data_IF_038302625493
#
_entry.id   IF_038302625493
#
_cell.length_a   1.000
_cell.length_b   1.000
_cell.length_c   1.000
_cell.angle_alpha   90.00
_cell.angle_beta   90.00
_cell.angle_gamma   90.00
#
_symmetry.space_group_name_H-M   'P 1'
#
loop_
_entity.id
_entity.type
_entity.pdbx_description
1 polymer ?
#
# COMPACT_ATOMS: atom_id res chain seq x y z
N UNK A 1 -12.22 9.37 6.34
CA UNK A 1 -12.83 7.93 5.96
C UNK A 1 -11.42 7.11 5.90
N UNK A 2 -10.72 7.43 4.88
CA UNK A 2 -9.69 6.26 4.57
C UNK A 2 -8.45 6.02 5.46
N UNK A 3 -7.93 7.21 6.34
CA UNK A 3 -7.31 6.95 6.81
C UNK A 3 -7.71 6.48 8.48
N UNK A 4 -8.95 6.33 9.22
CA UNK A 4 -9.48 5.78 9.74
C UNK A 4 -9.28 4.19 9.73
N UNK A 5 -9.54 3.64 8.80
CA UNK A 5 -9.36 2.41 8.56
C UNK A 5 -8.30 2.48 8.34
N UNK A 6 -7.01 2.84 7.82
CA UNK A 6 -5.64 2.51 7.93
C UNK A 6 -5.05 2.19 9.32
N UNK A 7 -5.42 3.24 10.66
CA UNK A 7 -5.09 3.48 11.53
C UNK A 7 -5.38 2.19 12.27
N UNK A 8 -7.25 1.79 12.28
CA UNK A 8 -7.94 0.13 12.30
C UNK A 8 -6.41 -0.61 12.02
N UNK A 9 -6.51 -0.77 10.29
CA UNK A 9 -5.92 -1.78 10.35
C UNK A 9 -4.97 -2.36 10.76
N UNK A 10 -3.90 -1.19 10.93
CA UNK A 10 -2.51 -1.22 11.98
C UNK A 10 -2.74 -1.63 13.20
N UNK A 11 -3.86 -0.97 14.27
CA UNK A 11 -3.69 -1.44 15.66
C UNK A 11 -4.38 -2.90 15.55
N UNK A 12 -5.24 -3.53 14.41
CA UNK A 12 -5.69 -4.73 14.36
C UNK A 12 -4.64 -5.53 14.35
N UNK A 13 -3.22 -5.44 13.29
CA UNK A 13 -2.01 -6.32 13.03
C UNK A 13 -1.50 -6.14 14.31
N UNK A 14 -0.53 -5.02 15.19
CA UNK A 14 0.14 -5.39 15.75
C UNK A 14 -0.35 -5.17 17.06
N UNK A 15 -1.76 -4.65 17.47
CA UNK A 15 -2.48 -5.59 17.99
C UNK A 15 -2.54 -6.70 18.47
N UNK A 16 -3.21 -7.58 17.05
CA UNK A 16 -2.74 -9.19 17.29
C UNK A 16 -1.40 -9.33 17.82
N UNK A 17 -0.35 -9.12 17.09
CA UNK A 17 1.41 -9.55 17.55
C UNK A 17 1.42 -9.18 19.04
N UNK A 18 1.01 -8.26 19.60
CA UNK A 18 1.26 -8.31 20.77
C UNK A 18 0.31 -9.06 21.65
N UNK A 19 -0.24 -9.94 20.88
CA UNK A 19 -1.53 -10.94 21.77
C UNK A 19 -1.07 -12.03 21.57
N UNK A 20 -0.16 -12.55 20.99
CA UNK A 20 0.99 -13.44 20.44
C UNK A 20 1.84 -13.68 21.68
N UNK A 21 1.70 -15.33 22.00
CA UNK A 21 2.09 -15.88 22.98
C UNK A 21 3.30 -16.01 22.46
N UNK A 22 4.14 -15.91 21.38
CA UNK A 22 5.68 -16.54 21.24
C UNK A 22 6.93 -15.77 21.31
N UNK A 23 7.64 -16.54 21.32
CA UNK A 23 9.15 -15.89 21.35
C UNK A 23 9.04 -14.24 20.52
N UNK A 24 10.01 -13.66 21.61
CA UNK A 24 10.07 -12.05 20.75
C UNK A 24 10.93 -11.90 19.48
N UNK A 25 11.50 -13.44 18.72
CA UNK A 25 12.12 -13.34 17.60
C UNK A 25 10.87 -13.84 16.23
N UNK A 26 9.85 -14.26 17.31
CA UNK A 26 8.78 -14.33 16.17
C UNK A 26 7.92 -13.13 15.80
N UNK A 27 7.28 -12.77 17.52
CA UNK A 27 7.00 -11.39 16.84
C UNK A 27 7.60 -10.51 16.67
N UNK A 28 9.03 -9.84 16.65
CA UNK A 28 9.20 -9.60 15.54
C UNK A 28 9.37 -9.33 14.29
N UNK A 29 9.57 -10.68 13.92
CA UNK A 29 8.88 -11.36 12.59
C UNK A 29 8.10 -10.65 11.63
N UNK A 30 6.61 -11.00 12.70
CA UNK A 30 5.60 -10.17 11.66
C UNK A 30 5.98 -9.23 12.05
N UNK A 31 5.73 -7.89 13.19
CA UNK A 31 6.36 -6.79 12.93
C UNK A 31 6.71 -6.31 11.71
N UNK A 32 7.60 -6.47 11.42
CA UNK A 32 8.93 -6.52 10.13
C UNK A 32 7.98 -7.03 8.80
N UNK A 33 7.41 -7.64 9.02
CA UNK A 33 7.00 -8.31 7.31
C UNK A 33 5.78 -7.05 7.41
N UNK A 34 4.70 -6.89 8.44
CA UNK A 34 3.56 -5.68 8.62
C UNK A 34 4.22 -4.34 7.97
N UNK A 35 5.13 -4.04 8.25
CA UNK A 35 5.90 -3.13 8.03
C UNK A 35 6.32 -2.97 6.84
N UNK A 36 7.19 -4.14 6.13
CA UNK A 36 7.31 -4.21 4.84
C UNK A 36 5.98 -4.14 3.71
N UNK A 37 5.46 -4.79 4.51
CA UNK A 37 4.06 -5.06 3.43
C UNK A 37 3.76 -3.26 3.02
N UNK A 38 3.41 -2.33 4.51
CA UNK A 38 2.80 -1.56 4.33
C UNK A 38 3.76 -0.35 3.48
N UNK A 39 5.29 -0.29 3.86
CA UNK A 39 6.01 0.42 2.62
C UNK A 39 6.35 0.11 1.34
N UNK A 40 6.04 -1.64 1.00
CA UNK A 40 5.95 -2.31 -0.34
C UNK A 40 4.75 -1.51 -1.31
N UNK A 41 3.32 -2.06 -0.58
CA UNK A 41 2.36 -1.09 -0.97
C UNK A 41 2.85 0.33 -1.21
N UNK A 42 2.82 0.98 -0.45
CA UNK A 42 3.05 2.79 -0.85
C UNK A 42 3.76 2.73 -1.91
N UNK A 43 5.05 2.21 -1.82
CA UNK A 43 6.05 2.24 -3.08
C UNK A 43 5.59 1.89 -4.59
N UNK A 44 4.52 0.64 -4.24
CA UNK A 44 4.39 -0.10 -5.22
C UNK A 44 2.92 1.02 -6.17
N UNK A 45 2.11 1.69 -5.10
CA UNK A 45 1.36 2.75 -5.56
C UNK A 45 1.57 3.72 -6.24
N UNK A 46 2.63 4.68 -5.88
CA UNK A 46 3.39 5.81 -6.33
C UNK A 46 4.20 5.24 -7.56
N UNK A 47 5.08 4.29 -7.84
CA UNK A 47 5.75 3.66 -8.95
C UNK A 47 4.44 3.49 -10.39
N UNK A 48 3.28 2.69 -9.91
CA UNK A 48 2.27 2.09 -10.39
C UNK A 48 2.04 3.99 -11.64
N UNK A 49 1.32 4.99 -10.67
CA UNK A 49 1.13 5.99 -10.65
C UNK A 49 1.74 6.50 -11.60
N UNK A 50 3.12 7.10 -11.25
CA UNK A 50 4.20 7.46 -12.29
C UNK A 50 4.08 6.82 -13.45
N UNK A 51 4.20 5.86 -13.53
CA UNK A 51 4.30 4.89 -14.44
C UNK A 51 3.06 4.96 -15.80
N UNK A 52 1.52 5.37 -15.42
CA UNK A 52 0.78 5.62 -15.48
C UNK A 52 0.74 7.31 -16.73
N UNK A 53 1.11 8.44 -15.27
CA UNK A 53 1.51 9.23 -15.95
C UNK A 53 2.28 9.52 -17.22
N UNK A 54 3.46 8.76 -16.92
CA UNK A 54 4.54 8.87 -18.01
C UNK A 54 4.13 8.19 -18.71
N UNK A 55 3.21 7.64 -19.25
CA UNK A 55 2.53 6.67 -20.44
C UNK A 55 1.89 7.22 -20.81
N UNK A 56 1.06 8.30 -20.22
CA UNK A 56 0.35 9.43 -20.71
C UNK A 56 1.09 10.63 -21.86
N UNK A 57 2.26 11.39 -20.72
CA UNK A 57 2.94 12.21 -21.84
C UNK A 57 3.25 11.46 -22.79
N UNK A 58 3.66 10.43 -22.89
CA UNK A 58 4.33 9.57 -24.38
C UNK A 58 3.42 9.68 -25.37
N UNK A 59 2.19 9.56 -25.03
CA UNK A 59 1.24 10.02 -26.21
C UNK A 59 1.27 11.22 -26.84
N UNK A 60 1.24 12.45 -26.12
CA UNK A 60 1.56 13.68 -26.52
C UNK A 60 2.68 13.93 -27.28
N UNK A 61 4.08 13.30 -26.41
CA UNK A 61 5.90 14.16 -26.84
C UNK A 61 6.22 12.89 -26.94
N UNK A 62 6.92 12.29 -28.18
CA UNK A 62 7.77 11.16 -27.97
C UNK A 62 8.86 10.76 -27.82
N UNK A 63 9.91 12.64 -27.31
CA UNK A 63 10.51 12.69 -26.50
C UNK A 63 11.06 12.93 -25.28
N UNK A 64 9.40 12.63 -24.63
CA UNK A 64 9.34 12.06 -23.27
C UNK A 64 10.00 11.40 -22.51
N UNK A 65 11.19 11.66 -21.84
CA UNK A 65 12.27 10.60 -21.13
C UNK A 65 10.98 10.19 -19.28
N UNK A 66 10.96 8.91 -19.45
CA UNK A 66 9.94 8.22 -17.93
C UNK A 66 11.16 8.42 -16.89
N UNK A 67 10.84 9.07 -16.22
CA UNK A 67 10.69 9.42 -14.62
C UNK A 67 11.57 7.85 -13.86
N UNK A 68 10.85 7.07 -14.05
CA UNK A 68 11.07 5.56 -13.59
C UNK A 68 11.61 5.07 -14.96
N UNK A 69 12.81 3.80 -14.63
CA UNK A 69 13.13 2.50 -15.30
C UNK A 69 12.38 1.72 -15.12
N UNK A 70 12.08 0.16 -16.40
CA UNK A 70 11.16 -0.72 -16.30
C UNK A 70 12.23 -1.80 -15.22
N UNK A 71 13.49 -1.48 -15.05
CA UNK A 71 13.82 -2.14 -13.61
C UNK A 71 13.60 -2.18 -12.05
N UNK A 72 13.13 -0.57 -12.18
CA UNK A 72 12.69 -0.20 -11.05
C UNK A 72 11.24 -0.27 -10.47
N UNK A 73 10.22 -0.25 -11.43
CA UNK A 73 9.22 -0.66 -11.85
C UNK A 73 8.78 -2.42 -11.29
N UNK A 74 10.02 -2.95 -12.21
CA UNK A 74 9.99 -4.38 -12.05
C UNK A 74 10.46 -4.76 -9.87
N UNK A 75 11.00 -3.82 -9.76
CA UNK A 75 11.58 -4.14 -8.34
C UNK A 75 10.69 -3.28 -7.61
N UNK A 76 9.67 -2.32 -7.47
CA UNK A 76 8.45 -2.06 -7.14
C UNK A 76 7.83 -3.23 -6.69
N UNK A 77 7.10 -4.37 -7.70
CA UNK A 77 6.57 -5.27 -7.78
C UNK A 77 7.15 -5.91 -7.23
N UNK A 78 7.99 -6.62 -7.08
CA UNK A 78 8.86 -7.83 -7.11
C UNK A 78 8.80 -7.64 -5.20
N UNK A 79 9.28 -6.47 -5.14
CA UNK A 79 9.11 -6.19 -3.19
C UNK A 79 8.11 -6.51 -2.75
N UNK A 80 6.46 -5.65 -3.35
CA UNK A 80 5.45 -6.42 -3.08
C UNK A 80 5.58 -7.54 -2.72
N UNK A 81 5.35 -8.27 -3.90
CA UNK A 81 5.18 -9.47 -3.95
C UNK A 81 5.86 -10.62 -2.75
N UNK A 82 7.07 -9.79 -2.19
CA UNK A 82 8.28 -10.42 -1.12
C UNK A 82 7.88 -10.30 -0.25
N UNK A 83 6.76 -8.96 0.22
CA UNK A 83 6.55 -8.57 1.65
C UNK A 83 5.47 -9.67 1.97
N UNK A 84 4.08 -9.57 0.61
CA UNK A 84 3.37 -10.76 1.00
C UNK A 84 3.97 -12.47 1.60
N UNK A 85 4.84 -12.91 0.58
CA UNK A 85 5.09 -14.04 0.84
C UNK A 85 5.86 -14.11 1.83
N UNK A 86 6.39 -12.94 2.66
CA UNK A 86 7.02 -13.12 4.14
C UNK A 86 5.89 -13.07 5.17
N UNK A 87 5.13 -12.55 5.30
CA UNK A 87 3.62 -12.59 5.41
C UNK A 87 3.12 -13.99 5.96
N UNK A 88 2.96 -14.33 4.71
CA UNK A 88 2.07 -15.66 4.71
C UNK A 88 3.05 -16.87 4.40
N UNK A 89 4.05 -16.80 4.49
CA UNK A 89 5.34 -17.91 5.03
C UNK A 89 5.49 -17.76 6.26
N UNK A 90 5.37 -16.83 7.37
CA UNK A 90 5.30 -16.41 8.72
C UNK A 90 4.11 -17.81 9.36
N UNK A 91 3.03 -16.94 8.89
CA UNK A 91 1.50 -17.80 9.02
C UNK A 91 1.52 -19.33 9.29
N UNK A 92 2.15 -19.46 7.83
CA UNK A 92 2.02 -20.69 7.65
C UNK A 92 3.04 -21.62 8.65
N UNK A 93 4.27 -21.19 8.92
CA UNK A 93 5.38 -21.64 10.10
C UNK A 93 4.89 -21.63 11.47
N UNK A 94 3.85 -20.60 11.76
CA UNK A 94 3.23 -20.38 13.28
C UNK A 94 3.06 -21.90 13.55
N UNK A 95 3.03 -22.07 15.05
CA UNK A 95 2.60 -23.30 15.71
C UNK A 95 1.21 -23.11 16.22
N UNK A 96 0.54 -22.39 15.69
CA UNK A 96 -0.87 -21.60 16.63
C UNK A 96 -1.82 -22.41 15.74
N UNK A 97 -3.23 -22.28 16.29
CA UNK A 97 -4.37 -23.12 16.11
C UNK A 97 -4.70 -22.10 14.81
N UNK A 98 -5.60 -22.68 13.96
CA UNK A 98 -5.85 -22.40 12.28
C UNK A 98 -6.86 -21.34 12.71
N UNK A 99 -7.47 -20.57 13.77
CA UNK A 99 -8.26 -19.76 13.97
C UNK A 99 -7.50 -18.21 13.85
N UNK A 100 -6.30 -18.75 14.50
CA UNK A 100 -5.19 -17.51 15.18
C UNK A 100 -4.09 -17.31 13.75
N UNK A 101 -3.79 -18.34 13.02
CA UNK A 101 -3.43 -18.76 11.71
C UNK A 101 -4.25 -17.48 10.72
N UNK A 102 -5.61 -17.92 10.85
CA UNK A 102 -6.24 -16.83 9.89
C UNK A 102 -6.70 -15.80 10.15
N UNK A 103 -6.42 -15.50 11.63
CA UNK A 103 -6.55 -13.70 12.10
C UNK A 103 -5.70 -13.25 11.74
N UNK A 104 -4.30 -13.40 11.36
CA UNK A 104 -3.31 -12.62 10.81
C UNK A 104 -3.14 -12.66 9.41
N UNK A 105 -4.17 -13.72 8.68
CA UNK A 105 -3.69 -14.07 7.75
C UNK A 105 -4.89 -12.78 7.11
N UNK A 106 -5.66 -12.50 7.49
CA UNK A 106 -6.99 -11.49 7.33
C UNK A 106 -6.54 -10.52 7.78
N UNK A 107 -5.65 -10.09 8.65
CA UNK A 107 -5.03 -8.16 8.83
C UNK A 107 -4.50 -8.42 8.25
N UNK A 108 -3.65 -9.27 7.41
CA UNK A 108 -2.18 -8.77 6.52
C UNK A 108 -3.15 -8.52 5.42
N UNK A 109 -3.78 -9.08 5.06
CA UNK A 109 -4.78 -9.03 4.00
C UNK A 109 -5.46 -7.56 3.55
N UNK A 110 -6.38 -7.05 4.92
CA UNK A 110 -6.70 -6.24 5.15
C UNK A 110 -6.13 -5.23 5.28
N UNK A 111 -4.71 -4.94 5.65
CA UNK A 111 -3.98 -4.09 6.17
C UNK A 111 -3.76 -3.52 4.37
N UNK A 112 -3.22 -4.54 3.70
CA UNK A 112 -3.02 -4.59 2.16
C UNK A 112 -3.91 -3.56 1.34
N UNK A 113 -5.60 -3.57 1.79
CA UNK A 113 -6.29 -3.43 1.10
C UNK A 113 -6.89 -1.87 1.68
N UNK A 114 -6.33 -1.71 3.05
CA UNK A 114 -6.29 -0.42 3.33
C UNK A 114 -5.39 0.65 3.41
N UNK A 115 -4.31 0.16 2.94
CA UNK A 115 -3.23 1.17 2.36
C UNK A 115 -3.58 1.51 0.72
N UNK A 116 -4.23 0.31 0.02
CA UNK A 116 -4.44 0.47 -1.35
C UNK A 116 -5.53 1.97 -1.56
N UNK A 117 -6.18 1.74 -0.76
CA UNK A 117 -7.56 2.74 -0.35
C UNK A 117 -7.28 3.67 -0.16
N UNK A 118 -6.30 3.95 0.74
CA UNK A 118 -6.16 4.79 1.30
C UNK A 118 -5.19 6.26 0.08
N UNK A 119 -3.94 5.53 -0.41
CA UNK A 119 -3.37 5.49 -1.16
C UNK A 119 -4.36 6.71 -2.61
N UNK A 120 -5.88 5.78 -3.02
CA UNK A 120 -6.43 6.48 -4.22
C UNK A 120 -7.21 7.38 -3.51
N UNK A 121 -7.89 7.70 -2.06
CA UNK A 121 -8.59 8.58 -1.44
C UNK A 121 -7.53 9.84 -1.04
N UNK A 122 -6.27 9.68 -0.98
CA UNK A 122 -5.14 10.87 -1.31
C UNK A 122 -5.46 11.12 -2.10
N UNK A 123 -5.04 10.50 -3.67
CA UNK A 123 -4.79 11.33 -4.79
C UNK A 123 -6.21 12.05 -5.57
N UNK A 124 -7.60 11.09 -5.10
CA UNK A 124 -8.31 12.03 -5.35
C UNK A 124 -8.91 12.92 -4.76
N UNK A 125 -8.91 13.12 -4.01
CA UNK A 125 -8.66 14.04 -3.01
C UNK A 125 -8.01 15.68 -3.04
N UNK A 126 -6.90 14.96 -3.96
CA UNK A 126 -5.96 16.04 -4.14
C UNK A 126 -5.66 16.86 -5.73
N UNK A 127 -6.83 15.68 -6.54
CA UNK A 127 -7.37 16.10 -7.62
C UNK A 127 -8.36 16.99 -7.56
N UNK A 128 -9.61 17.00 -6.66
CA UNK A 128 -11.09 17.30 -6.62
C UNK A 128 -10.66 18.83 -5.85
N UNK A 129 -9.08 18.96 -5.20
CA UNK A 129 -9.05 20.39 -4.91
C UNK A 129 -8.35 21.33 -5.65
N UNK A 130 -7.40 20.42 -6.58
CA UNK A 130 -7.17 21.23 -7.82
C UNK A 130 -7.98 21.79 -9.23
N UNK A 131 -9.27 20.94 -9.32
CA UNK A 131 -10.51 21.04 -10.34
C UNK A 131 -11.69 22.14 -8.96
N UNK A 132 -11.80 22.50 -8.10
CA UNK A 132 -12.56 22.57 -7.24
C UNK A 132 -12.10 24.44 -6.62
N UNK A 133 -10.76 24.87 -7.01
CA UNK A 133 -9.99 25.86 -6.97
C UNK A 133 -11.00 27.25 -7.47
N UNK A 134 -10.75 28.04 -6.69
CA UNK A 134 -11.43 29.80 -7.01
C UNK A 134 -11.51 29.90 -8.75
N UNK A 135 -10.55 29.53 -9.04
CA UNK A 135 -9.65 29.47 -10.72
C UNK A 135 -11.40 29.04 -11.82
N UNK A 136 -12.06 27.81 -11.17
CA UNK A 136 -12.44 26.89 -11.97
C UNK A 136 -13.87 27.78 -12.02
N UNK A 137 -14.48 28.96 -11.36
CA UNK A 137 -15.48 29.70 -11.32
C UNK A 137 -15.74 30.87 -12.77
N UNK A 138 -14.31 31.04 -12.52
CA UNK A 138 -14.06 32.42 -13.84
C UNK A 138 -14.89 31.76 -15.56
N UNK A 139 -14.09 30.29 -15.38
CA UNK A 139 -14.40 30.02 -16.81
C UNK A 139 -15.35 29.68 -17.40
N UNK A 140 -16.28 28.73 -16.18
CA UNK A 140 -18.00 28.64 -16.34
C UNK A 140 -18.78 29.98 -16.55
N UNK A 141 -18.30 31.29 -16.16
CA UNK A 141 -19.22 32.40 -16.43
C UNK A 141 -18.73 33.78 -18.23
N UNK A 142 -17.79 32.76 -18.43
CA UNK A 142 -17.94 33.63 -19.92
C UNK A 142 -17.53 33.00 -20.87
#
# INVERSE_FOLDING_TARGET
MAWAAFVLACGFEFGGIYTLKESLSVQGYYAVSAILLIVTSFLLQKVARDNDEDNYLQTFNAGYRRRNTSAFTFLSWAGFVLAILAEYIGVFNLEEPFSVKGYYAIGGAFLIVSCLVLQKTIRDNEEDKLHSGPDAVDESVN
#
